data_IF_868319424731
#
_entry.id   IF_868319424731
#
_cell.length_a   1.000
_cell.length_b   1.000
_cell.length_c   1.000
_cell.angle_alpha   90.00
_cell.angle_beta   90.00
_cell.angle_gamma   90.00
#
_symmetry.space_group_name_H-M   'P 1'
#
loop_
_entity.id
_entity.type
_entity.pdbx_description
1 polymer ?
#
# COMPACT_ATOMS: atom_id res chain seq x y z
N UNK A 1 -39.68 1.00 -19.68
CA UNK A 1 -38.54 0.51 -20.22
C UNK A 1 -37.36 1.22 -20.60
N UNK A 2 -37.16 3.05 -20.19
CA UNK A 2 -35.97 3.85 -19.58
C UNK A 2 -35.79 3.67 -18.47
N UNK A 3 -36.66 3.12 -17.41
CA UNK A 3 -35.79 2.74 -16.38
C UNK A 3 -34.93 2.07 -15.98
N UNK A 4 -35.36 0.38 -16.84
CA UNK A 4 -34.23 -0.29 -16.81
C UNK A 4 -33.30 -0.44 -17.11
N UNK A 5 -33.18 0.56 -18.39
CA UNK A 5 -31.98 0.49 -19.12
C UNK A 5 -31.28 1.82 -18.63
N UNK A 6 -31.69 2.63 -17.71
CA UNK A 6 -31.49 3.82 -16.67
C UNK A 6 -30.33 2.65 -15.03
N UNK A 7 -31.07 1.98 -14.97
CA UNK A 7 -30.74 1.03 -14.20
C UNK A 7 -29.27 0.41 -14.52
N UNK A 8 -29.12 -0.27 -15.35
CA UNK A 8 -28.34 -0.47 -16.44
C UNK A 8 -27.17 0.23 -16.52
N UNK A 9 -27.31 1.28 -17.27
CA UNK A 9 -26.51 1.94 -17.42
C UNK A 9 -25.70 2.52 -16.36
N UNK A 10 -26.19 2.51 -14.87
CA UNK A 10 -25.71 3.25 -13.78
C UNK A 10 -24.70 2.12 -12.82
N UNK A 11 -25.55 0.88 -13.40
CA UNK A 11 -24.68 -0.76 -12.90
C UNK A 11 -23.48 -0.27 -13.77
N UNK A 12 -23.55 -0.57 -14.93
CA UNK A 12 -22.31 -0.82 -15.74
C UNK A 12 -20.94 0.74 -15.27
N UNK A 13 -21.48 1.80 -15.23
CA UNK A 13 -20.50 3.01 -14.74
C UNK A 13 -19.97 2.04 -13.08
N UNK A 14 -20.49 1.66 -11.99
CA UNK A 14 -20.09 1.60 -11.14
C UNK A 14 -19.11 -0.01 -11.01
N UNK A 15 -19.44 -0.52 -11.95
CA UNK A 15 -18.37 -1.71 -12.77
C UNK A 15 -17.39 -1.04 -13.13
N UNK A 16 -17.29 -0.19 -14.04
CA UNK A 16 -16.23 0.14 -14.63
C UNK A 16 -15.27 0.92 -13.88
N UNK A 17 -16.21 1.34 -13.15
CA UNK A 17 -15.55 2.84 -11.99
C UNK A 17 -14.77 1.93 -10.70
N UNK A 18 -15.09 0.34 -10.18
CA UNK A 18 -14.91 -0.84 -9.58
C UNK A 18 -13.43 -1.28 -9.95
N UNK A 19 -13.82 -1.73 -11.57
CA UNK A 19 -12.73 -1.91 -12.17
C UNK A 19 -11.20 -1.09 -12.19
N UNK A 20 -11.29 -0.35 -12.20
CA UNK A 20 -10.34 1.14 -12.27
C UNK A 20 -9.72 1.12 -10.82
N UNK A 21 -10.45 0.98 -10.12
CA UNK A 21 -9.46 1.33 -8.82
C UNK A 21 -8.88 -0.35 -8.61
N UNK A 22 -9.70 -1.69 -8.42
CA UNK A 22 -9.19 -2.57 -8.44
C UNK A 22 -7.69 -3.18 -9.17
N UNK A 23 -7.47 -2.55 -10.26
CA UNK A 23 -6.23 -2.15 -11.20
C UNK A 23 -5.13 -1.19 -10.94
N UNK A 24 -5.62 -0.18 -10.36
CA UNK A 24 -5.10 0.78 -9.64
C UNK A 24 -4.36 0.42 -8.11
N UNK A 25 -5.01 -0.76 -7.61
CA UNK A 25 -4.66 -0.81 -6.44
C UNK A 25 -4.32 -3.05 -6.27
N UNK A 26 -3.81 -3.34 -7.30
CA UNK A 26 -3.95 -4.39 -7.71
C UNK A 26 -2.26 -4.82 -7.27
N UNK A 27 -1.36 -4.36 -7.66
CA UNK A 27 0.18 -4.27 -6.59
C UNK A 27 -0.08 -4.57 -4.94
N UNK A 28 -1.11 -3.75 -4.34
CA UNK A 28 -0.97 -3.39 -2.87
C UNK A 28 -2.41 -4.67 -2.41
N UNK A 29 -3.21 -5.34 -3.40
CA UNK A 29 -4.13 -6.02 -3.25
C UNK A 29 -3.23 -7.63 -3.09
N UNK A 30 -2.52 -8.18 -4.38
CA UNK A 30 -1.13 -8.99 -4.25
C UNK A 30 -0.39 -9.22 -2.82
N UNK A 31 -0.17 -8.13 -2.83
CA UNK A 31 0.81 -8.50 -1.73
C UNK A 31 0.47 -8.63 -0.16
N UNK A 32 -0.38 -8.30 -0.12
CA UNK A 32 -1.39 -8.20 1.07
C UNK A 32 -1.97 -9.37 1.02
N UNK A 33 -2.36 -10.36 -0.32
CA UNK A 33 -2.74 -11.70 -0.21
C UNK A 33 -1.19 -12.55 -0.42
N UNK A 34 -0.44 -12.58 -0.19
CA UNK A 34 0.98 -12.79 -0.01
C UNK A 34 1.02 -13.20 1.63
N UNK A 35 0.59 -12.33 2.15
CA UNK A 35 1.13 -12.28 3.69
C UNK A 35 0.58 -13.58 4.24
N UNK A 36 1.34 -14.58 4.90
CA UNK A 36 1.66 -15.81 5.68
C UNK A 36 2.34 -15.39 6.98
N UNK A 37 2.05 -16.71 7.72
CA UNK A 37 2.51 -16.47 9.63
C UNK A 37 3.39 -17.64 8.95
N UNK A 38 4.75 -16.77 9.42
CA UNK A 38 5.97 -17.91 9.10
C UNK A 38 6.43 -18.82 10.26
N UNK A 39 6.09 -18.64 11.81
CA UNK A 39 6.05 -19.42 12.49
C UNK A 39 5.13 -19.30 13.72
N UNK A 40 5.47 -20.28 14.50
CA UNK A 40 4.31 -20.38 16.05
C UNK A 40 4.40 -18.69 16.59
N UNK A 41 5.44 -17.68 16.66
CA UNK A 41 5.64 -16.39 17.01
C UNK A 41 4.61 -15.82 16.11
N UNK A 42 4.95 -14.18 16.40
CA UNK A 42 3.95 -13.67 15.71
C UNK A 42 4.98 -13.02 15.18
N UNK A 43 5.55 -13.64 13.46
CA UNK A 43 6.16 -13.41 12.29
C UNK A 43 4.86 -13.40 11.47
N UNK A 44 4.84 -12.81 10.77
CA UNK A 44 5.02 -12.40 9.32
C UNK A 44 5.14 -12.37 8.27
N UNK A 45 5.38 -12.96 7.48
CA UNK A 45 5.48 -12.42 6.02
C UNK A 45 4.81 -12.25 5.22
N UNK A 46 5.52 -11.13 3.93
CA UNK A 46 4.82 -10.65 2.61
C UNK A 46 5.95 -10.58 1.40
N UNK A 47 5.30 -10.89 0.38
CA UNK A 47 6.49 -10.67 -0.57
C UNK A 47 5.86 -9.06 -1.31
N UNK A 48 6.43 -8.33 -1.21
CA UNK A 48 5.54 -6.56 -1.63
C UNK A 48 6.11 -6.44 -3.15
N UNK A 49 5.04 -6.22 -4.19
CA UNK A 49 4.66 -6.45 -5.62
C UNK A 49 5.05 -5.17 -6.04
N UNK A 50 5.06 -3.48 -5.34
CA UNK A 50 4.85 -2.52 -6.13
C UNK A 50 6.50 -1.94 -5.74
N UNK A 51 6.06 -0.80 -6.03
CA UNK A 51 7.75 0.19 -6.30
C UNK A 51 7.77 0.77 -5.04
N UNK A 52 8.86 0.45 -4.54
CA UNK A 52 8.80 1.85 -3.14
C UNK A 52 9.48 3.01 -3.39
N UNK A 53 9.39 3.00 -5.09
CA UNK A 53 9.96 3.89 -5.63
C UNK A 53 11.44 4.67 -4.89
N UNK A 54 12.48 4.28 -4.50
CA UNK A 54 13.84 4.13 -4.12
C UNK A 54 14.40 4.78 -4.84
N UNK A 55 14.71 4.90 -6.20
CA UNK A 55 15.06 5.31 -7.59
C UNK A 55 14.76 6.80 -7.71
N UNK A 56 13.55 7.62 -7.20
CA UNK A 56 13.04 9.00 -6.81
C UNK A 56 13.56 9.09 -5.53
N UNK A 57 13.46 8.43 -4.53
CA UNK A 57 14.59 8.60 -3.31
C UNK A 57 15.69 8.88 -3.05
N UNK A 58 16.24 8.20 -4.11
CA UNK A 58 17.91 8.40 -4.27
C UNK A 58 18.08 9.72 -5.12
N UNK A 59 17.31 10.28 -5.82
CA UNK A 59 17.40 12.04 -6.57
C UNK A 59 16.85 12.90 -5.75
N UNK A 60 16.25 12.48 -4.57
CA UNK A 60 15.73 13.92 -3.77
C UNK A 60 16.36 13.61 -2.51
N UNK A 61 17.25 12.66 -2.16
CA UNK A 61 18.10 12.33 -0.40
C UNK A 61 16.74 12.54 0.28
N UNK A 62 17.37 12.78 1.91
CA UNK A 62 17.28 13.22 2.94
C UNK A 62 18.06 13.83 3.59
N UNK A 63 17.58 14.64 3.94
CA UNK A 63 18.66 15.50 5.18
C UNK A 63 18.42 15.00 6.51
N UNK A 64 16.96 14.14 7.01
CA UNK A 64 16.89 13.26 8.36
C UNK A 64 15.87 12.44 8.26
N UNK A 65 15.68 11.65 9.47
CA UNK A 65 14.68 10.72 9.50
C UNK A 65 13.34 10.85 9.21
N UNK A 66 12.94 12.24 9.30
CA UNK A 66 11.90 12.85 9.28
C UNK A 66 11.32 12.64 7.44
N UNK A 67 12.52 13.54 6.91
CA UNK A 67 12.47 13.30 5.10
C UNK A 67 12.47 11.85 4.75
N UNK A 68 12.71 10.73 5.37
CA UNK A 68 12.53 9.37 4.84
C UNK A 68 10.94 8.79 5.03
N UNK A 69 10.82 9.17 6.20
CA UNK A 69 9.47 8.59 7.41
C UNK A 69 8.11 9.86 5.97
N UNK A 70 8.35 11.14 5.60
CA UNK A 70 7.13 11.70 4.95
C UNK A 70 7.69 11.01 3.69
N UNK A 71 9.31 10.78 2.81
CA UNK A 71 8.85 10.01 1.50
C UNK A 71 8.39 8.43 1.46
N UNK A 72 8.45 7.42 1.95
CA UNK A 72 8.17 6.68 2.56
C UNK A 72 6.46 6.28 2.88
N UNK A 73 6.27 7.51 3.59
CA UNK A 73 4.50 7.30 4.44
C UNK A 73 3.68 7.69 2.78
N UNK A 74 4.05 8.84 2.55
CA UNK A 74 3.47 9.24 1.09
C UNK A 74 3.17 8.35 0.12
N UNK A 75 4.69 7.91 -0.59
CA UNK A 75 4.74 6.51 -0.94
C UNK A 75 3.53 5.64 -1.15
N UNK A 76 4.02 4.78 0.27
CA UNK A 76 3.06 3.61 0.35
C UNK A 76 1.43 3.83 0.74
N UNK A 77 1.43 4.78 1.47
CA UNK A 77 -0.42 5.34 1.41
C UNK A 77 -0.63 6.12 0.78
N UNK A 78 0.11 6.27 -0.53
CA UNK A 78 -0.62 7.11 -2.06
C UNK A 78 -1.34 8.28 -1.26
N UNK A 79 -0.34 8.93 -0.17
CA UNK A 79 -0.27 9.78 0.05
C UNK A 79 -1.51 10.26 1.39
N UNK A 80 -1.58 9.35 1.95
CA UNK A 80 -2.60 9.72 3.65
C UNK A 80 -1.44 9.76 4.57
N UNK A 81 -1.69 10.84 5.26
CA UNK A 81 -1.16 11.07 6.41
C UNK A 81 -1.17 10.27 7.61
N UNK A 82 -1.06 8.73 7.67
CA UNK A 82 -0.88 8.31 8.95
C UNK A 82 0.56 8.27 9.51
N UNK A 83 0.92 8.62 10.97
CA UNK A 83 1.99 9.11 11.68
C UNK A 83 1.77 7.34 12.20
N UNK A 84 3.13 6.29 12.15
CA UNK A 84 3.35 5.57 12.10
C UNK A 84 4.15 5.34 13.20
N UNK A 85 4.42 6.42 13.99
CA UNK A 85 5.46 6.25 14.69
C UNK A 85 7.04 6.05 14.99
N UNK A 86 7.41 5.80 13.24
CA UNK A 86 8.60 5.30 13.16
C UNK A 86 10.00 5.64 13.44
N UNK A 87 9.98 7.30 13.34
CA UNK A 87 10.77 8.15 14.19
C UNK A 87 11.33 8.27 15.56
N UNK A 88 10.33 7.43 16.69
CA UNK A 88 10.38 7.57 18.14
C UNK A 88 10.37 6.66 18.64
N UNK A 89 9.91 5.00 17.81
CA UNK A 89 10.41 3.99 18.42
C UNK A 89 11.02 2.53 17.65
N UNK A 90 11.95 2.95 17.12
CA UNK A 90 12.95 2.48 16.11
C UNK A 90 13.32 0.99 16.28
N UNK A 91 12.89 0.76 17.08
CA UNK A 91 13.73 -0.84 18.10
C UNK A 91 13.28 -1.94 17.06
N UNK A 92 14.81 -1.99 16.28
CA UNK A 92 14.90 -3.32 15.14
C UNK A 92 14.54 -4.59 16.35
N UNK A 93 13.80 -5.82 15.73
CA UNK A 93 13.90 -6.87 16.57
C UNK A 93 14.15 -7.70 15.54
N UNK A 94 14.80 -8.75 15.50
CA UNK A 94 15.53 -9.81 15.33
C UNK A 94 15.02 -10.89 15.46
N UNK A 95 14.43 -11.84 14.98
CA UNK A 95 14.39 -13.02 15.20
C UNK A 95 15.22 -13.92 15.23
N UNK A 96 15.99 -14.55 15.92
CA UNK A 96 17.35 -15.65 16.24
C UNK A 96 16.86 -16.87 16.12
N UNK A 97 16.47 -18.31 14.74
CA UNK A 97 16.37 -19.10 14.64
C UNK A 97 17.22 -19.91 15.14
#
# INVERSE_FOLDING_TARGET
MKIKRLSISILLVFTVLFMVVAALFFNEIRTLASLEKADEYPMYQMTYYGDYGFDEFLKIGAKSDNDIEKFVTKRLLKGMSIDLGVTGDGCTAFVTR
#
